data_IF_674708528948
#
_entry.id   IF_674708528948
#
_cell.length_a   1.000
_cell.length_b   1.000
_cell.length_c   1.000
_cell.angle_alpha   90.00
_cell.angle_beta   90.00
_cell.angle_gamma   90.00
#
_symmetry.space_group_name_H-M   'P 1'
#
loop_
_entity.id
_entity.type
_entity.pdbx_description
1 polymer ?
#
# COMPACT_ATOMS: atom_id res chain seq x y z
N UNK A 1 -17.97 0.11 16.72
CA UNK A 1 -17.26 -1.37 16.51
C UNK A 1 -15.86 -1.72 16.40
N UNK A 2 -15.58 -2.99 17.71
CA UNK A 2 -14.11 -3.75 17.57
C UNK A 2 -14.40 -5.08 16.94
N UNK A 3 -13.59 -5.12 16.25
CA UNK A 3 -13.49 -6.81 16.14
C UNK A 3 -11.99 -6.78 15.91
N UNK A 4 -11.76 -8.60 16.55
CA UNK A 4 -10.67 -9.08 16.39
C UNK A 4 -10.33 -10.05 14.95
N UNK A 5 -9.36 -9.66 14.18
CA UNK A 5 -9.21 -10.04 13.19
C UNK A 5 -7.54 -10.91 13.02
N UNK A 6 -7.33 -11.66 12.58
CA UNK A 6 -6.21 -12.49 11.72
C UNK A 6 -5.65 -11.61 11.04
N UNK A 7 -4.29 -11.52 10.66
CA UNK A 7 -3.58 -10.60 9.31
C UNK A 7 -4.36 -10.95 7.80
N UNK A 8 -4.23 -12.75 7.86
CA UNK A 8 -4.95 -12.94 6.36
C UNK A 8 -6.57 -12.71 6.46
N UNK A 9 -7.28 -12.28 7.69
CA UNK A 9 -8.67 -11.84 7.22
C UNK A 9 -8.61 -10.12 7.09
N UNK A 10 -7.76 -9.85 7.38
CA UNK A 10 -7.20 -8.23 7.10
C UNK A 10 -6.84 -8.05 6.04
N UNK A 11 -5.70 -8.98 5.61
CA UNK A 11 -5.46 -8.55 3.98
C UNK A 11 -6.32 -9.35 3.03
N UNK A 12 -7.01 -10.31 3.21
CA UNK A 12 -8.27 -10.58 2.78
C UNK A 12 -9.06 -9.01 2.15
N UNK A 13 -9.51 -8.53 3.19
CA UNK A 13 -10.76 -7.46 3.23
C UNK A 13 -9.98 -6.11 2.32
N UNK A 14 -8.53 -6.13 2.32
CA UNK A 14 -7.76 -5.07 1.54
C UNK A 14 -7.72 -5.32 0.55
N UNK A 15 -7.60 -6.28 0.09
CA UNK A 15 -7.68 -7.00 -1.13
C UNK A 15 -9.00 -6.76 -2.03
N UNK A 16 -9.85 -7.28 -1.27
CA UNK A 16 -10.90 -7.06 -2.02
C UNK A 16 -11.86 -6.04 -2.29
N UNK A 17 -11.18 -4.75 -0.89
CA UNK A 17 -11.87 -3.76 -0.94
C UNK A 17 -11.33 -2.76 -2.40
N UNK A 18 -9.76 -3.06 -2.55
CA UNK A 18 -9.15 -2.85 -4.00
C UNK A 18 -9.32 -3.17 -4.82
N UNK A 19 -10.06 -4.26 -5.32
CA UNK A 19 -10.68 -5.25 -6.59
C UNK A 19 -10.84 -4.20 -8.11
N UNK A 20 -10.90 -2.83 -8.08
CA UNK A 20 -11.03 -2.08 -9.49
C UNK A 20 -10.04 -0.76 -9.25
N UNK A 21 -9.21 -0.89 -7.96
CA UNK A 21 -8.14 0.49 -7.98
C UNK A 21 -6.99 0.28 -9.02
N UNK A 22 -7.28 1.35 -9.88
CA UNK A 22 -7.30 2.61 -9.41
C UNK A 22 -8.71 3.25 -10.21
N UNK A 23 -9.21 2.55 -10.73
CA UNK A 23 -11.19 2.95 -10.87
C UNK A 23 -11.91 3.32 -9.59
N UNK A 24 -12.24 4.47 -9.02
CA UNK A 24 -12.59 4.44 -7.87
C UNK A 24 -14.15 3.55 -7.24
N UNK A 25 -13.92 3.08 -6.29
CA UNK A 25 -15.45 2.36 -5.83
C UNK A 25 -15.62 2.83 -4.31
N UNK A 26 -16.74 3.22 -3.70
CA UNK A 26 -17.24 3.71 -2.57
C UNK A 26 -16.42 2.19 -1.34
N UNK A 27 -16.25 1.06 -1.41
CA UNK A 27 -15.58 0.52 -0.53
C UNK A 27 -14.18 0.32 -0.62
N UNK A 28 -13.63 1.65 -1.13
CA UNK A 28 -11.89 1.92 -1.18
C UNK A 28 -11.79 2.36 0.29
N UNK A 29 -10.38 1.31 1.16
CA UNK A 29 -10.24 2.02 2.87
C UNK A 29 -9.94 3.28 2.90
N UNK A 30 -9.88 3.81 3.87
CA UNK A 30 -9.75 4.95 4.69
C UNK A 30 -8.92 4.42 5.79
N UNK A 31 -7.67 4.25 5.80
CA UNK A 31 -7.25 3.83 7.22
C UNK A 31 -6.62 4.79 8.17
N UNK A 32 -6.08 4.14 9.41
CA UNK A 32 -5.44 4.75 10.55
C UNK A 32 -4.56 3.67 10.71
N UNK A 33 -3.53 3.75 11.09
CA UNK A 33 -2.83 2.35 11.80
C UNK A 33 -2.27 1.26 11.21
N UNK A 34 -2.34 1.69 9.91
CA UNK A 34 -2.08 0.59 8.81
C UNK A 34 -1.55 1.16 7.24
N UNK A 35 -0.31 0.77 6.94
CA UNK A 35 0.13 1.19 5.85
C UNK A 35 0.40 -0.11 4.77
N UNK A 36 0.31 0.56 3.51
CA UNK A 36 0.04 -0.76 2.89
C UNK A 36 0.23 -0.49 1.05
N UNK A 37 0.73 -1.08 0.22
CA UNK A 37 0.69 -1.01 -1.10
C UNK A 37 -0.15 -1.47 -1.51
N UNK A 38 -0.78 -1.29 -3.10
CA UNK A 38 -1.77 -1.60 -3.88
C UNK A 38 -1.22 -1.77 -5.23
N UNK A 39 -0.37 -2.73 -5.82
CA UNK A 39 -0.37 -3.32 -6.65
C UNK A 39 -1.10 -2.73 -8.18
N UNK A 40 -1.15 -1.75 -8.89
CA UNK A 40 -2.77 -1.67 -9.95
C UNK A 40 -2.20 -2.35 -11.00
N UNK A 41 -0.71 -2.61 -11.42
CA UNK A 41 -0.44 -3.44 -12.41
C UNK A 41 -0.76 -4.59 -12.13
N UNK A 42 -1.01 -5.64 -11.44
CA UNK A 42 -1.78 -6.74 -10.99
C UNK A 42 -2.68 -6.71 -11.67
N UNK A 43 -3.04 -7.67 -11.59
CA UNK A 43 -4.99 -8.40 -11.81
C UNK A 43 -5.28 -8.54 -10.62
N UNK A 44 -6.53 -8.09 -10.04
CA UNK A 44 -7.65 -8.71 -9.14
C UNK A 44 -7.60 -10.20 -9.32
N UNK A 45 -7.58 -11.47 -8.59
CA UNK A 45 -7.84 -12.44 -9.30
C UNK A 45 -9.29 -12.75 -8.25
N UNK A 46 -10.29 -12.89 -9.35
CA UNK A 46 -11.69 -13.30 -8.62
C UNK A 46 -11.83 -14.19 -8.54
N UNK A 47 -12.49 -14.54 -7.39
CA UNK A 47 -12.87 -15.60 -6.83
C UNK A 47 -14.32 -16.09 -6.76
N UNK A 48 -15.43 -16.93 -6.26
CA UNK A 48 -16.41 -16.91 -5.83
C UNK A 48 -17.25 -15.66 -5.47
N UNK A 49 -18.59 -14.97 -5.50
CA UNK A 49 -18.90 -14.05 -5.03
C UNK A 49 -19.06 -14.70 -3.17
N UNK A 50 -19.00 -13.64 -2.29
CA UNK A 50 -19.30 -13.58 -0.76
C UNK A 50 -20.88 -13.73 -0.97
N UNK A 51 -20.93 -14.79 -0.17
CA UNK A 51 -22.65 -15.12 0.10
C UNK A 51 -23.53 -14.17 0.44
N UNK A 52 -24.64 -13.89 -0.66
CA UNK A 52 -25.81 -13.21 -0.45
C UNK A 52 -25.30 -11.60 -1.42
N UNK A 53 -23.86 -11.60 -1.62
CA UNK A 53 -23.48 -10.57 -2.46
C UNK A 53 -22.89 -10.50 -3.76
N UNK A 54 -22.50 -9.33 -4.20
CA UNK A 54 -22.52 -9.35 -6.11
C UNK A 54 -20.43 -9.32 -5.70
N UNK A 55 -20.32 -9.03 -4.47
CA UNK A 55 -18.66 -8.91 -4.90
C UNK A 55 -17.71 -10.33 -4.89
N UNK A 56 -17.14 -10.66 -5.02
CA UNK A 56 -15.94 -11.61 -5.29
C UNK A 56 -14.94 -11.83 -3.99
N UNK A 57 -14.85 -12.68 -3.67
CA UNK A 57 -13.86 -13.08 -3.17
C UNK A 57 -12.45 -13.22 -3.72
N UNK A 58 -11.28 -12.58 -2.85
CA UNK A 58 -9.95 -12.64 -3.65
C UNK A 58 -10.03 -14.60 -3.94
N UNK A 59 -9.47 -15.17 -4.70
CA UNK A 59 -9.05 -16.47 -5.23
C UNK A 59 -7.02 -16.50 -4.73
N UNK A 60 -6.60 -14.85 -5.12
CA UNK A 60 -5.42 -15.55 -4.46
C UNK A 60 -4.78 -13.75 -4.34
N UNK A 61 -3.75 -13.28 -3.10
CA UNK A 61 -3.55 -12.19 -2.85
C UNK A 61 -2.53 -11.81 -3.98
N UNK A 62 -2.98 -10.72 -5.25
CA UNK A 62 -2.00 -10.54 -5.78
C UNK A 62 -1.57 -8.91 -5.35
N UNK A 63 -2.70 -8.26 -4.92
CA UNK A 63 -2.15 -6.25 -5.37
C UNK A 63 -1.99 -6.09 -4.35
N UNK A 64 -2.47 -6.31 -2.82
CA UNK A 64 -2.21 -5.75 -1.78
C UNK A 64 -0.96 -6.39 -0.88
N UNK A 65 0.08 -5.51 -0.13
CA UNK A 65 0.83 -5.86 0.62
C UNK A 65 0.67 -4.66 1.66
N UNK A 66 0.74 -5.45 2.78
CA UNK A 66 0.74 -4.51 4.02
C UNK A 66 1.93 -4.89 4.29
N UNK A 67 2.19 -3.09 4.90
CA UNK A 67 3.91 -2.94 5.32
C UNK A 67 3.74 -3.20 6.77
N UNK A 68 2.75 -2.37 7.45
CA UNK A 68 2.87 -2.13 8.87
C UNK A 68 1.02 -2.22 9.56
N UNK A 69 0.82 -2.43 10.97
CA UNK A 69 -0.14 -2.32 11.50
C UNK A 69 0.52 -1.92 12.85
N UNK A 70 -0.22 -1.23 13.35
CA UNK A 70 0.65 -0.22 14.69
C UNK A 70 2.24 0.19 14.74
N UNK A 71 2.41 0.92 13.07
CA UNK A 71 3.78 1.28 13.33
C UNK A 71 4.66 -0.49 13.13
N UNK A 72 4.21 -1.48 13.75
CA UNK A 72 5.02 -2.82 13.44
C UNK A 72 5.04 -3.71 12.26
N UNK A 73 6.20 -3.84 11.49
CA UNK A 73 5.89 -4.92 10.43
C UNK A 73 4.62 -6.00 10.57
N UNK A 74 3.79 -6.16 9.64
CA UNK A 74 2.45 -6.97 9.38
C UNK A 74 3.27 -8.58 9.10
N UNK A 75 2.46 -9.17 10.24
CA UNK A 75 2.14 -10.50 10.57
C UNK A 75 0.87 -11.37 10.04
N UNK A 76 0.92 -12.05 8.88
CA UNK A 76 -0.35 -12.56 8.35
C UNK A 76 -0.75 -13.44 9.43
N UNK A 77 -0.23 -14.46 10.43
CA UNK A 77 -0.26 -15.04 11.33
C UNK A 77 -0.86 -14.30 12.91
N UNK A 78 -0.33 -12.78 12.82
CA UNK A 78 -0.79 -12.38 14.52
C UNK A 78 -2.38 -12.20 14.53
N UNK A 79 -3.10 -11.76 15.68
CA UNK A 79 -4.52 -11.27 15.61
C UNK A 79 -4.26 -9.41 15.72
N UNK A 80 -4.80 -8.96 14.66
CA UNK A 80 -4.90 -7.09 15.13
C UNK A 80 -6.58 -7.36 15.83
N UNK A 81 -6.59 -5.94 16.61
CA UNK A 81 -7.66 -5.00 16.75
C UNK A 81 -8.21 -4.06 16.00
N UNK A 82 -8.73 -4.07 15.25
CA UNK A 82 -9.33 -3.62 14.13
C UNK A 82 -10.42 -2.89 14.46
N UNK A 83 -10.80 -0.96 14.56
CA UNK A 83 -12.04 -0.59 14.88
C UNK A 83 -12.77 -0.08 13.43
N UNK A 84 -13.71 -0.15 13.62
CA UNK A 84 -14.60 -0.32 12.14
C UNK A 84 -15.56 0.06 12.50
N UNK A 85 -16.79 0.52 11.51
CA UNK A 85 -18.32 1.05 11.69
C UNK A 85 -19.07 -0.22 11.75
N UNK A 86 -20.05 -0.34 12.45
CA UNK A 86 -21.36 -1.56 12.30
C UNK A 86 -21.25 -2.13 10.86
N UNK A 87 -21.68 -1.34 10.31
CA UNK A 87 -21.93 -1.86 8.64
C UNK A 87 -20.68 -2.53 8.15
N UNK A 88 -19.29 -2.41 7.76
CA UNK A 88 -18.11 -2.78 7.54
C UNK A 88 -17.79 -4.20 8.78
N UNK A 89 -18.42 -4.16 9.95
CA UNK A 89 -18.29 -5.50 10.63
C UNK A 89 -18.95 -6.62 10.60
N UNK A 90 -20.18 -6.57 10.41
CA UNK A 90 -20.97 -6.93 9.45
C UNK A 90 -20.70 -7.50 8.37
N UNK A 91 -19.77 -7.06 7.63
CA UNK A 91 -19.17 -7.76 6.30
C UNK A 91 -19.80 -7.12 5.13
N UNK A 92 -20.02 -5.83 5.38
CA UNK A 92 -20.52 -4.34 4.19
C UNK A 92 -19.71 -4.73 3.57
N UNK A 93 -20.44 -3.97 2.15
CA UNK A 93 -19.73 -4.23 0.38
C UNK A 93 -18.62 -5.40 0.50
N UNK A 94 -17.49 -4.68 0.32
CA UNK A 94 -15.99 -5.96 -0.04
C UNK A 94 -15.37 -6.28 1.55
N UNK A 95 -16.34 -5.80 2.94
CA UNK A 95 -15.83 -6.54 4.02
C UNK A 95 -15.98 -7.52 4.43
N UNK A 96 -16.39 -8.55 3.56
CA UNK A 96 -17.16 -9.82 4.28
C UNK A 96 -15.96 -10.81 5.05
N UNK A 97 -14.58 -10.46 5.11
CA UNK A 97 -13.74 -11.02 5.96
C UNK A 97 -13.98 -11.08 7.19
N UNK A 98 -14.44 -9.44 7.81
CA UNK A 98 -14.81 -8.93 9.06
C UNK A 98 -15.69 -9.80 9.59
N UNK A 99 -16.74 -10.33 8.41
CA UNK A 99 -17.91 -10.93 9.32
C UNK A 99 -17.78 -12.24 10.07
N UNK A 100 -16.35 -12.61 9.78
CA UNK A 100 -15.86 -14.33 10.09
C UNK A 100 -14.81 -13.71 11.60
N UNK A 101 -14.66 -12.18 11.92
CA UNK A 101 -14.46 -12.71 13.39
C UNK A 101 -14.30 -13.18 14.56
N UNK A 102 -13.65 -13.91 15.48
CA UNK A 102 -13.85 -14.44 16.66
C UNK A 102 -14.51 -13.74 17.63
N UNK A 103 -14.35 -12.74 17.52
CA UNK A 103 -14.47 -11.82 19.09
C UNK A 103 -14.76 -10.24 18.65
N UNK A 104 -15.73 -9.61 19.22
CA UNK A 104 -15.90 -8.17 18.74
C UNK A 104 -17.15 -7.81 19.90
N UNK A 105 -16.94 -6.38 19.70
CA UNK A 105 -17.49 -5.98 20.46
C UNK A 105 -18.55 -4.71 19.89
N UNK A 106 -20.05 -4.27 20.11
CA UNK A 106 -19.90 -2.84 19.62
C UNK A 106 -20.14 -1.96 20.75
N UNK A 107 -18.92 -0.37 20.80
CA UNK A 107 -19.08 0.65 21.85
C UNK A 107 -19.89 1.30 22.48
N UNK A 108 -21.16 0.92 21.36
CA UNK A 108 -22.59 2.02 21.61
C UNK A 108 -21.92 3.63 21.84
N UNK A 109 -20.78 3.95 20.79
CA UNK A 109 -20.98 5.15 20.60
C UNK A 109 -20.97 5.88 18.74
N UNK A 110 -21.99 6.92 18.62
CA UNK A 110 -21.69 7.26 16.66
C UNK A 110 -20.86 7.28 16.64
N UNK A 111 -20.66 6.98 14.85
CA UNK A 111 -19.54 7.46 14.15
C UNK A 111 -19.40 9.00 14.43
N UNK A 112 -20.45 9.60 14.34
CA UNK A 112 -20.49 11.26 14.38
C UNK A 112 -20.00 12.20 15.96
N UNK A 113 -20.37 11.14 16.98
CA UNK A 113 -20.04 11.54 18.13
C UNK A 113 -18.20 11.30 18.44
N UNK A 114 -18.39 10.86 17.49
CA UNK A 114 -16.44 9.92 17.77
C UNK A 114 -15.89 11.17 16.97
N UNK A 115 -16.22 11.63 16.08
CA UNK A 115 -15.65 12.90 15.40
C UNK A 115 -16.03 13.80 15.84
N UNK A 116 -16.89 14.01 16.29
CA UNK A 116 -17.09 15.73 17.14
C UNK A 116 -16.14 15.81 18.29
N UNK A 117 -16.29 14.07 19.20
CA UNK A 117 -15.43 14.29 20.39
C UNK A 117 -13.63 14.39 20.32
N UNK A 118 -13.41 13.81 18.89
CA UNK A 118 -12.24 13.85 18.40
C UNK A 118 -11.91 15.48 17.87
N UNK A 119 -12.73 16.06 17.64
CA UNK A 119 -12.43 17.45 16.79
C UNK A 119 -12.50 18.56 18.23
N UNK A 120 -13.44 18.11 19.06
CA UNK A 120 -13.65 19.38 20.27
C UNK A 120 -12.29 18.49 21.32
N UNK A 121 -11.97 17.71 21.38
CA UNK A 121 -10.95 17.09 22.71
C UNK A 121 -9.64 16.90 22.32
N UNK A 122 -9.34 16.76 21.17
CA UNK A 122 -7.99 16.70 20.58
C UNK A 122 -7.36 17.27 19.68
N UNK A 123 -8.13 18.24 19.38
CA UNK A 123 -7.81 19.19 17.67
C UNK A 123 -8.74 20.38 18.53
N UNK A 124 -8.74 20.76 19.93
CA UNK A 124 -9.38 21.82 20.40
C UNK A 124 -10.10 22.62 19.31
N UNK A 125 -11.43 22.28 18.42
CA UNK A 125 -12.35 22.79 18.26
C UNK A 125 -11.91 23.24 16.51
N UNK A 126 -10.60 22.53 16.43
CA UNK A 126 -9.96 23.03 14.96
C UNK A 126 -9.90 22.34 13.72
N UNK A 127 -10.16 21.67 12.92
CA UNK A 127 -9.37 21.28 11.81
C UNK A 127 -8.66 21.96 11.01
N UNK A 128 -7.42 21.76 10.69
CA UNK A 128 -6.41 22.73 10.46
C UNK A 128 -5.89 21.72 8.72
N UNK A 129 -5.69 22.63 7.93
CA UNK A 129 -4.96 22.43 6.68
C UNK A 129 -3.73 22.03 6.88
N UNK A 130 -3.17 22.86 8.19
CA UNK A 130 -1.45 21.92 8.27
C UNK A 130 -1.65 20.92 8.32
N UNK A 131 -2.51 20.48 9.66
CA UNK A 131 -2.74 19.19 10.13
C UNK A 131 -3.30 17.88 8.80
N UNK A 132 -4.07 18.57 8.25
CA UNK A 132 -4.78 17.39 7.63
C UNK A 132 -4.80 17.55 5.56
N UNK A 133 -4.11 19.00 5.48
CA UNK A 133 -3.92 19.57 4.36
C UNK A 133 -3.25 18.23 2.81
N UNK A 134 -2.39 17.56 3.97
CA UNK A 134 -2.05 16.34 3.17
C UNK A 134 -1.86 15.26 3.18
N UNK A 135 -2.47 14.34 2.44
CA UNK A 135 -2.21 13.14 2.37
C UNK A 135 -1.36 12.64 3.32
N UNK A 136 -2.04 11.62 4.05
CA UNK A 136 -0.93 10.80 4.86
C UNK A 136 0.08 10.06 4.79
N UNK A 137 -0.05 9.39 3.79
CA UNK A 137 1.24 8.70 2.64
C UNK A 137 1.17 7.25 3.11
N UNK A 138 -0.10 6.76 4.02
CA UNK A 138 -0.63 5.29 4.70
C UNK A 138 -0.97 4.29 3.60
N UNK A 139 -1.17 4.81 2.04
CA UNK A 139 -1.67 4.10 1.20
C UNK A 139 -1.04 4.42 0.03
N UNK A 140 0.07 3.48 -0.47
CA UNK A 140 1.03 3.58 -1.67
C UNK A 140 0.41 2.54 -3.04
N UNK A 141 1.20 3.44 -3.90
CA UNK A 141 0.19 2.79 -5.45
C UNK A 141 1.77 2.51 -6.42
N UNK A 142 1.86 1.25 -6.86
CA UNK A 142 2.72 0.80 -7.73
C UNK A 142 1.82 0.47 -8.81
N UNK A 143 2.73 0.19 -10.03
CA UNK A 143 2.08 -0.43 -11.14
C UNK A 143 3.23 -1.35 -11.93
N UNK A 144 3.12 -2.46 -11.70
CA UNK A 144 4.37 -3.59 -12.35
C UNK A 144 3.41 -4.65 -12.65
N UNK A 145 3.11 -4.70 -13.96
CA UNK A 145 2.53 -6.02 -14.30
C UNK A 145 3.21 -7.52 -14.43
N UNK A 146 4.33 -7.67 -13.59
CA UNK A 146 5.41 -8.76 -13.20
C UNK A 146 5.47 -9.00 -12.00
N UNK A 147 4.90 -8.35 -11.20
CA UNK A 147 5.22 -7.94 -9.64
C UNK A 147 3.62 -8.47 -9.13
N UNK A 148 3.53 -9.91 -8.18
CA UNK A 148 2.75 -10.35 -7.18
C UNK A 148 2.68 -10.28 -5.70
N UNK A 149 1.88 -10.06 -4.94
CA UNK A 149 1.84 -9.71 -3.66
C UNK A 149 2.56 -10.53 -3.23
N UNK A 150 2.57 -11.92 -3.40
CA UNK A 150 3.07 -13.05 -3.42
C UNK A 150 4.41 -13.69 -3.83
N UNK A 151 5.29 -12.92 -4.45
CA UNK A 151 6.23 -12.95 -4.79
C UNK A 151 7.36 -12.75 -3.44
N UNK A 152 8.30 -13.62 -3.91
CA UNK A 152 9.91 -13.42 -2.78
C UNK A 152 10.53 -11.84 -2.69
N UNK A 153 10.00 -11.04 -3.79
CA UNK A 153 10.89 -10.37 -4.36
C UNK A 153 10.22 -8.89 -4.08
N UNK A 154 8.77 -9.13 -3.68
CA UNK A 154 7.91 -8.21 -3.64
C UNK A 154 7.81 -6.93 -2.40
N UNK A 155 8.79 -7.53 -1.17
CA UNK A 155 9.11 -5.99 -0.19
C UNK A 155 10.20 -5.77 -0.84
N UNK A 156 10.95 -6.02 -1.44
CA UNK A 156 12.38 -5.22 -2.15
C UNK A 156 11.83 -4.28 -2.79
N UNK A 157 10.73 -4.47 -4.35
CA UNK A 157 10.55 -3.95 -5.69
C UNK A 157 9.89 -2.95 -4.82
N UNK A 158 8.61 -2.83 -3.70
CA UNK A 158 8.30 -1.79 -2.92
C UNK A 158 9.18 -0.86 -2.35
N UNK A 159 9.80 -1.56 -1.74
CA UNK A 159 10.96 -0.76 -1.44
C UNK A 159 11.72 0.24 -1.67
N UNK A 160 12.32 -0.69 -2.43
CA UNK A 160 13.89 0.26 -3.87
C UNK A 160 12.33 1.36 -4.85
N UNK A 161 10.97 0.79 -5.30
CA UNK A 161 10.42 2.33 -5.66
C UNK A 161 9.82 3.07 -4.79
N UNK A 162 9.13 2.91 -3.88
CA UNK A 162 8.91 3.93 -2.88
C UNK A 162 9.97 4.98 -2.72
N UNK A 163 11.31 4.08 -2.37
CA UNK A 163 12.10 5.43 -2.32
C UNK A 163 13.60 5.79 -3.29
N UNK A 164 12.38 5.67 -3.99
CA UNK A 164 13.40 6.51 -5.54
C UNK A 164 14.35 5.63 -6.02
N UNK A 165 14.47 4.73 -5.43
CA UNK A 165 16.06 4.07 -6.00
C UNK A 165 15.89 3.12 -7.45
N UNK A 166 14.86 2.38 -7.57
CA UNK A 166 14.59 1.56 -8.85
C UNK A 166 12.98 2.53 -9.33
N UNK A 167 12.25 2.15 -10.49
CA UNK A 167 11.24 2.42 -10.72
C UNK A 167 10.89 1.49 -11.77
N UNK A 168 11.38 0.65 -12.18
CA UNK A 168 11.09 -0.20 -13.45
C UNK A 168 11.13 0.34 -14.63
N UNK A 169 11.00 -0.74 -15.52
CA UNK A 169 10.87 -0.24 -17.19
C UNK A 169 9.73 -0.29 -17.72
N UNK A 170 8.68 0.60 -18.45
CA UNK A 170 7.22 0.40 -18.62
C UNK A 170 6.33 0.33 -17.91
N UNK A 171 5.68 -1.06 -18.39
CA UNK A 171 4.69 -1.62 -17.41
C UNK A 171 5.16 -2.69 -16.01
N UNK A 172 6.64 -2.87 -16.55
CA UNK A 172 7.20 -3.61 -15.39
C UNK A 172 8.21 -3.28 -14.49
N UNK A 173 8.53 -3.92 -13.32
CA UNK A 173 10.12 -4.01 -12.30
C UNK A 173 11.21 -4.95 -13.28
N UNK A 174 10.95 -6.11 -14.11
CA UNK A 174 11.84 -6.77 -14.51
C UNK A 174 12.79 -7.64 -13.48
N UNK A 175 11.93 -8.31 -11.94
CA UNK A 175 13.25 -8.66 -11.00
C UNK A 175 13.74 -9.91 -11.77
N UNK A 176 13.88 -10.92 -12.26
CA UNK A 176 14.07 -11.34 -12.68
C UNK A 176 15.02 -11.15 -13.56
N UNK A 177 15.29 -9.75 -14.41
CA UNK A 177 16.20 -9.31 -15.67
C UNK A 177 17.76 -9.12 -14.33
N UNK A 178 18.93 -9.54 -15.18
CA UNK A 178 20.44 -9.03 -14.80
C UNK A 178 20.38 -7.59 -14.69
N UNK A 179 20.51 -7.15 -14.07
CA UNK A 179 21.05 -5.52 -13.79
C UNK A 179 22.64 -5.37 -14.62
N UNK A 180 22.71 -4.28 -15.57
CA UNK A 180 23.59 -3.76 -16.05
C UNK A 180 24.54 -2.83 -15.52
N UNK A 181 25.77 -2.23 -15.34
CA UNK A 181 26.42 -1.66 -14.91
C UNK A 181 25.26 -0.08 -14.96
N UNK A 182 24.87 -0.07 -16.17
CA UNK A 182 24.72 1.55 -15.74
C UNK A 182 23.26 2.02 -14.57
N UNK A 183 22.86 0.84 -14.66
CA UNK A 183 21.46 0.41 -13.39
C UNK A 183 22.20 0.44 -11.94
N UNK A 184 23.27 -0.07 -11.87
CA UNK A 184 23.83 -0.36 -10.68
C UNK A 184 24.56 0.80 -9.93
N UNK A 185 25.10 1.68 -10.93
CA UNK A 185 25.68 2.87 -10.80
C UNK A 185 24.64 4.02 -10.44
N UNK A 186 23.67 4.03 -11.36
CA UNK A 186 22.49 4.58 -11.27
C UNK A 186 21.51 4.30 -9.93
N UNK A 187 22.10 3.56 -8.71
CA UNK A 187 21.11 2.86 -7.39
C UNK A 187 22.07 3.45 -6.71
N UNK A 188 23.44 3.19 -6.60
CA UNK A 188 24.20 3.68 -5.98
C UNK A 188 24.47 5.06 -5.48
N UNK A 189 24.31 5.84 -6.80
CA UNK A 189 24.23 7.30 -7.18
C UNK A 189 23.36 8.29 -6.16
N UNK A 190 21.61 7.46 -6.98
CA UNK A 190 20.72 7.82 -5.77
C UNK A 190 20.62 7.52 -4.30
N UNK A 191 21.14 6.42 -4.14
CA UNK A 191 21.53 5.73 -2.68
C UNK A 191 22.63 7.16 -1.81
N UNK A 192 23.45 7.34 -2.62
CA UNK A 192 24.29 9.15 -2.37
C UNK A 192 23.40 10.61 -2.08
N UNK A 193 22.12 10.34 -2.24
CA UNK A 193 21.15 11.25 -2.41
C UNK A 193 21.26 12.30 -3.86
N UNK A 194 22.34 12.09 -4.96
CA UNK A 194 22.30 12.22 -6.06
C UNK A 194 23.13 13.72 -5.80
N UNK A 195 24.20 13.69 -5.51
CA UNK A 195 25.37 14.50 -5.32
C UNK A 195 25.53 15.02 -6.77
N UNK A 196 25.66 16.65 -6.52
CA UNK A 196 26.37 17.25 -7.76
C UNK A 196 27.16 16.86 -8.59
N UNK A 197 26.82 16.75 -9.99
CA UNK A 197 28.39 16.36 -10.68
C UNK A 197 29.03 17.56 -11.40
N UNK A 198 30.41 17.72 -10.98
CA UNK A 198 31.05 18.83 -11.38
C UNK A 198 32.35 18.65 -11.94
N UNK A 199 32.46 18.90 -13.39
CA UNK A 199 33.77 19.03 -14.03
C UNK A 199 32.64 18.66 -15.43
N UNK A 200 33.73 17.95 -16.55
CA UNK A 200 34.15 17.63 -17.90
C UNK A 200 33.51 16.17 -18.03
N UNK A 201 33.04 15.33 -18.55
CA UNK A 201 32.64 13.97 -19.11
C UNK A 201 34.15 13.46 -19.59
N UNK A 202 35.02 12.76 -18.72
CA UNK A 202 35.94 12.33 -19.40
C UNK A 202 35.75 10.69 -20.05
N UNK A 203 34.85 10.47 -20.36
CA UNK A 203 34.31 9.29 -20.85
C UNK A 203 33.57 9.34 -22.31
N UNK A 204 34.90 8.58 -23.27
CA UNK A 204 34.54 8.32 -24.68
C UNK A 204 32.75 7.27 -24.91
N UNK A 205 32.69 7.10 -23.64
CA UNK A 205 31.46 5.75 -24.02
C UNK A 205 30.37 5.82 -23.17
N UNK A 206 30.72 7.11 -22.86
CA UNK A 206 29.59 7.81 -21.96
C UNK A 206 28.83 8.77 -22.59
N UNK A 207 27.86 8.98 -23.16
CA UNK A 207 27.16 9.87 -23.64
C UNK A 207 26.62 10.37 -22.75
N UNK A 208 27.13 11.83 -22.88
CA UNK A 208 25.94 13.30 -22.38
C UNK A 208 24.30 13.13 -22.28
N UNK A 209 24.08 13.49 -21.23
CA UNK A 209 22.52 13.62 -21.01
C UNK A 209 21.30 12.13 -21.16
N UNK A 210 22.50 11.36 -20.97
CA UNK A 210 21.90 10.28 -20.51
C UNK A 210 21.25 9.51 -19.17
N UNK A 211 19.83 9.06 -19.10
CA UNK A 211 19.39 8.64 -17.81
C UNK A 211 20.75 8.29 -16.42
N UNK A 212 21.89 7.61 -16.76
CA UNK A 212 23.40 7.27 -16.66
C UNK A 212 24.68 8.05 -15.88
N UNK A 213 24.27 9.45 -17.19
CA UNK A 213 25.24 9.55 -17.11
C UNK A 213 26.31 10.34 -15.84
N UNK A 214 25.26 11.31 -14.94
CA UNK A 214 25.70 11.87 -13.60
C UNK A 214 26.09 11.01 -12.88
N UNK A 215 25.32 9.39 -12.69
CA UNK A 215 26.03 8.50 -12.22
C UNK A 215 27.30 7.98 -12.09
N UNK A 216 27.93 7.96 -13.12
CA UNK A 216 28.75 7.42 -13.72
C UNK A 216 30.10 8.42 -13.36
N UNK A 217 29.67 9.86 -13.63
CA UNK A 217 30.78 10.74 -13.35
C UNK A 217 30.74 10.96 -11.88
#
# INVERSE_FOLDING_TARGET
>A
YVVELTGAELLEALEASTYCTPEPVGAFPQVAGIEFTINTGAAYDAGENYPGTTYAEPASINRVTILTVGGQAFDVDATYTIVTNDFLAAGGDTYYAFSAAESGYDTGISLDQVVMDYITEELDGTVTAARYGQTANRIHTISYNDVTAGDWFTPDVIYVTLTGLMNGTGDGFSPNNNINRAQLVTVLYRMAGQPEVTGENPFTDVPDGQWYTDAVL
#
